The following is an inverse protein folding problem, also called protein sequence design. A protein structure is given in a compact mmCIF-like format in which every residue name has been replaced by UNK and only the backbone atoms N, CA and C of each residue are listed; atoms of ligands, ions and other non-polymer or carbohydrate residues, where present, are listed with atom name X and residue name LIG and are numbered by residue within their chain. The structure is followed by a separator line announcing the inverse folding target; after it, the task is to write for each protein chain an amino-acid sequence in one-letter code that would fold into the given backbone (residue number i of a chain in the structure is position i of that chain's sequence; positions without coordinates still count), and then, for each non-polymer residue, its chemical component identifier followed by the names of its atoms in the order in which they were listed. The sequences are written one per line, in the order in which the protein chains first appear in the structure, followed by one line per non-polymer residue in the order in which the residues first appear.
data_IF_062651286928
#
_entry.id   IF_062651286928
#
_cell.length_a   1.000
_cell.length_b   1.000
_cell.length_c   1.000
_cell.angle_alpha   90.00
_cell.angle_beta   90.00
_cell.angle_gamma   90.00
#
_symmetry.space_group_name_H-M   'P 1'
#
loop_
_entity.id
_entity.type
_entity.pdbx_description
1 polymer ?
#
# COMPACT_ATOMS: atom_id res chain seq x y z
N UNK A 1 -5.20 10.36 -8.84
CA UNK A 1 -3.39 9.69 -9.29
C UNK A 1 -2.54 10.27 -8.49
N UNK A 2 -2.47 11.78 -8.34
CA UNK A 2 -1.19 11.99 -7.23
C UNK A 2 -1.31 10.81 -5.92
N UNK A 3 -2.60 11.37 -5.81
CA UNK A 3 -3.18 10.64 -4.06
C UNK A 3 -2.56 9.42 -4.46
N UNK A 4 -3.09 7.88 -5.54
CA UNK A 4 -2.79 6.97 -5.44
C UNK A 4 -1.36 6.72 -5.47
N UNK A 5 -0.32 7.78 -6.19
CA UNK A 5 0.98 7.88 -6.83
C UNK A 5 1.89 7.50 -4.88
N UNK A 6 0.92 8.70 -4.04
CA UNK A 6 1.75 8.98 -2.85
C UNK A 6 1.56 7.89 -1.73
N UNK A 7 0.20 7.37 -1.93
CA UNK A 7 -0.23 6.17 -1.02
C UNK A 7 0.61 4.71 -1.30
N UNK A 8 0.61 4.75 -2.90
CA UNK A 8 1.35 3.26 -3.53
C UNK A 8 3.02 3.60 -2.65
N UNK A 9 3.26 5.20 -3.04
CA UNK A 9 5.06 5.21 -2.70
C UNK A 9 5.35 5.18 -1.32
N UNK A 10 4.39 5.28 0.10
CA UNK A 10 4.57 5.32 1.53
C UNK A 10 4.36 3.80 1.77
N UNK A 11 3.18 3.36 1.31
CA UNK A 11 3.19 1.85 1.18
C UNK A 11 4.45 1.24 0.84
N UNK A 12 4.97 0.94 0.02
CA UNK A 12 5.92 0.26 -1.09
C UNK A 12 7.25 0.29 -0.20
N UNK A 13 7.43 1.73 0.38
CA UNK A 13 8.43 2.35 0.89
C UNK A 13 8.31 1.71 2.41
N UNK A 14 7.33 1.83 2.99
CA UNK A 14 7.52 1.20 4.58
C UNK A 14 7.90 0.20 4.73
N UNK A 15 7.57 -0.31 3.41
CA UNK A 15 8.01 -2.16 3.59
C UNK A 15 9.14 -2.78 2.78
N UNK A 16 9.88 -1.80 2.15
CA UNK A 16 10.76 -2.28 1.55
C UNK A 16 12.56 -1.60 2.06
N UNK A 17 12.89 -2.19 2.04
CA UNK A 17 14.24 -1.97 2.70
C UNK A 17 15.01 -1.62 0.90
N UNK A 18 15.57 -0.21 0.84
CA UNK A 18 16.23 0.16 -0.24
C UNK A 18 17.98 -0.49 -0.22
N UNK A 19 18.26 -0.64 0.78
CA UNK A 19 19.85 -0.72 1.01
C UNK A 19 19.87 -2.00 0.43
N UNK A 20 19.23 -3.03 0.87
CA UNK A 20 19.46 -4.44 0.57
C UNK A 20 18.52 -4.86 -0.55
N UNK A 21 17.48 -4.06 -1.06
CA UNK A 21 16.66 -4.24 -2.01
C UNK A 21 15.69 -5.77 -1.66
N UNK A 22 15.34 -5.14 -0.57
CA UNK A 22 14.11 -7.00 0.38
C UNK A 22 13.17 -6.02 0.24
N UNK A 23 12.04 -6.33 -0.38
CA UNK A 23 10.59 -5.98 0.42
C UNK A 23 10.04 -7.23 1.45
N UNK A 24 9.39 -6.82 2.17
CA UNK A 24 8.27 -7.15 2.86
C UNK A 24 6.60 -7.63 1.90
N UNK A 25 7.20 -8.28 1.20
CA UNK A 25 5.84 -8.39 0.08
C UNK A 25 4.37 -9.07 0.76
N UNK A 26 4.54 -10.01 1.71
CA UNK A 26 3.96 -10.83 2.58
C UNK A 26 3.35 -9.16 3.09
N UNK A 27 3.12 -8.43 3.77
CA UNK A 27 2.59 -7.26 4.42
C UNK A 27 2.05 -6.13 3.91
N UNK A 28 2.81 -5.70 2.11
CA UNK A 28 1.92 -5.08 1.00
C UNK A 28 0.91 -6.18 0.77
N UNK A 29 0.77 -7.39 0.61
CA UNK A 29 -0.05 -8.12 0.16
C UNK A 29 -1.31 -8.32 1.41
N UNK A 30 -1.15 -8.38 2.61
CA UNK A 30 -1.63 -7.60 3.48
C UNK A 30 -2.64 -5.96 3.40
N UNK A 31 -1.83 -5.49 2.94
CA UNK A 31 -2.49 -4.23 3.17
C UNK A 31 -3.22 -4.08 1.63
N UNK A 32 -3.22 -5.01 0.63
CA UNK A 32 -4.06 -4.90 0.01
C UNK A 32 -5.19 -5.65 0.30
N UNK A 33 -5.65 -6.88 1.06
CA UNK A 33 -6.39 -7.51 1.66
C UNK A 33 -6.90 -6.65 2.38
N UNK A 34 -6.72 -5.45 3.47
CA UNK A 34 -7.24 -4.42 4.25
C UNK A 34 -8.04 -3.95 3.45
N UNK A 35 -7.19 -2.89 2.18
CA UNK A 35 -8.11 -1.89 1.54
C UNK A 35 -9.19 -2.64 0.66
N UNK A 36 -9.19 -3.79 0.21
CA UNK A 36 -10.34 -4.49 -0.08
C UNK A 36 -11.76 -4.41 1.06
N UNK A 37 -10.86 -4.87 2.32
CA UNK A 37 -11.72 -5.10 3.11
C UNK A 37 -12.82 -3.69 3.73
N UNK A 38 -11.95 -2.44 3.55
CA UNK A 38 -12.26 -1.48 3.83
C UNK A 38 -12.91 -0.58 3.01
N UNK A 39 -12.87 -1.18 1.42
CA UNK A 39 -13.68 -0.83 0.74
C UNK A 39 -15.40 -1.79 0.57
N UNK A 40 -15.32 -2.78 1.38
CA UNK A 40 -16.62 -3.36 1.35
C UNK A 40 -17.46 -2.76 2.43
N UNK A 41 -16.85 -1.56 3.07
CA UNK A 41 -17.59 -0.79 4.09
C UNK A 41 -17.36 -1.39 5.54
N UNK A 42 -16.35 -2.24 5.66
CA UNK A 42 -15.99 -2.85 7.04
C UNK A 42 -15.09 -1.85 7.62
N UNK A 43 -15.32 -1.77 9.23
CA UNK A 43 -14.57 -0.63 10.06
C UNK A 43 -13.51 -1.08 10.66
N UNK A 44 -12.56 0.51 10.85
CA UNK A 44 -11.19 -0.41 11.63
C UNK A 44 -11.53 -0.95 12.57
N UNK A 45 -12.40 -1.12 13.81
CA UNK A 45 -12.15 -2.15 14.49
C UNK A 45 -12.52 -3.57 14.69
N UNK A 46 -13.44 -3.85 13.28
CA UNK A 46 -13.12 -5.36 12.78
C UNK A 46 -11.87 -5.70 11.75
N UNK A 47 -11.50 -4.60 11.49
CA UNK A 47 -9.75 -5.25 10.91
C UNK A 47 -8.99 -5.43 11.82
N UNK A 48 -8.93 -4.29 13.23
CA UNK A 48 -8.11 -4.59 13.95
C UNK A 48 -8.43 -5.98 15.10
N UNK A 49 -9.82 -6.41 15.02
CA UNK A 49 -9.81 -7.39 15.49
C UNK A 49 -9.43 -8.62 15.26
N UNK A 50 -9.26 -9.01 13.71
CA UNK A 50 -8.53 -10.22 13.17
C UNK A 50 -6.72 -9.53 12.90
N UNK A 51 -6.85 -10.81 13.43
CA UNK A 51 -4.99 -10.73 13.34
C UNK A 51 -4.52 -11.25 11.95
N UNK A 52 -5.13 -11.64 11.06
CA UNK A 52 -5.05 -11.67 10.01
C UNK A 52 -4.50 -10.86 9.15
N UNK A 53 -5.47 -9.95 9.07
CA UNK A 53 -5.47 -8.63 8.34
C UNK A 53 -4.14 -7.25 9.09
N UNK A 54 -4.61 -7.34 10.40
CA UNK A 54 -4.28 -6.16 11.22
C UNK A 54 -2.62 -6.57 11.42
N UNK A 55 -2.22 -7.59 11.81
CA UNK A 55 -0.36 -8.12 11.97
C UNK A 55 0.66 -7.51 11.90
N UNK A 56 1.28 -6.59 12.09
CA UNK A 56 2.45 -5.72 11.59
C UNK A 56 2.26 -4.90 10.65
N UNK A 57 1.11 -4.28 10.43
CA UNK A 57 0.59 -3.42 9.97
C UNK A 57 -0.93 -2.24 10.72
N UNK A 58 -1.08 -2.54 12.01
CA UNK A 58 -1.87 -1.78 13.00
C UNK A 58 -1.60 -0.60 12.58
N UNK A 59 0.10 -0.09 12.67
CA UNK A 59 0.18 1.66 12.72
C UNK A 59 -0.18 2.30 11.49
N UNK A 60 -0.89 1.42 10.39
CA UNK A 60 -1.05 2.01 8.80
C UNK A 60 -2.39 1.42 8.73
N UNK A 61 -3.48 1.01 9.29
CA UNK A 61 -4.59 0.63 9.49
C UNK A 61 -5.77 1.95 8.68
N UNK A 62 -5.17 3.22 10.14
CA UNK A 62 -6.47 4.75 10.00
C UNK A 62 -5.63 5.17 8.90
N UNK A 63 -4.69 5.14 8.00
CA UNK A 63 -4.05 5.94 7.13
C UNK A 63 -4.71 5.42 5.99
N UNK A 64 -4.97 4.15 5.87
CA UNK A 64 -5.51 3.06 5.02
C UNK A 64 -7.35 3.17 4.57
N UNK A 65 -7.97 3.26 6.22
CA UNK A 65 -9.34 3.51 5.96
C UNK A 65 -9.66 5.02 5.21
N UNK A 66 -8.70 5.95 6.17
CA UNK A 66 -9.05 7.41 5.54
C UNK A 66 -8.75 7.27 3.90
N UNK A 67 -7.93 6.99 3.33
CA UNK A 67 -7.36 6.78 2.34
C UNK A 67 -8.87 6.30 1.55
N UNK A 68 -8.94 4.77 1.24
CA UNK A 68 -10.38 4.63 0.77
C UNK A 68 -11.79 4.96 1.36
N UNK A 69 -12.05 6.21 1.74
CA UNK A 69 -13.16 6.73 2.38
C UNK A 69 -13.05 8.32 1.59
N UNK A 70 -11.68 8.24 1.46
CA UNK A 70 -11.73 10.17 1.10
C UNK A 70 -11.50 9.97 -0.65
N UNK A 71 -10.82 8.48 -1.21
CA UNK A 71 -10.57 8.53 -2.57
C UNK A 71 -11.11 7.15 -3.14
N UNK A 72 -12.33 6.78 -2.92
CA UNK A 72 -12.85 5.27 -3.26
C UNK A 72 -12.82 4.68 -4.54
N UNK A 73 -12.62 5.50 -5.52
CA UNK A 73 -12.61 5.34 -7.03
C UNK A 73 -10.95 5.57 -7.09
N UNK A 74 -10.09 5.65 -6.81
CA UNK A 74 -8.51 5.23 -6.86
C UNK A 74 -8.74 3.76 -5.95
N UNK A 75 -8.99 3.25 -5.21
CA UNK A 75 -8.43 2.22 -4.76
C UNK A 75 -8.11 0.85 -5.05
N UNK A 76 -9.01 0.87 -6.25
CA UNK A 76 -8.79 -0.10 -7.44
C UNK A 76 -7.40 0.08 -8.21
N UNK A 77 -6.96 1.22 -8.18
CA UNK A 77 -5.91 1.68 -8.88
C UNK A 77 -4.42 1.36 -8.22
N UNK A 78 -4.70 2.23 -6.68
CA UNK A 78 -3.73 1.60 -5.64
C UNK A 78 -3.56 0.32 -5.57
N UNK A 79 -4.48 -0.42 -5.26
CA UNK A 79 -4.49 -2.07 -5.48
C UNK A 79 -3.79 -3.16 -6.62
N UNK A 80 -4.18 -2.05 -7.69
CA UNK A 80 -3.16 -2.45 -9.00
C UNK A 80 -1.83 -2.45 -9.08
N UNK A 81 -1.33 -1.51 -8.68
CA UNK A 81 0.09 -0.66 -8.44
C UNK A 81 1.03 -1.86 -7.40
N UNK A 82 -0.03 -2.17 -6.34
CA UNK A 82 0.84 -2.91 -5.29
C UNK A 82 0.55 -4.03 -5.94
N UNK A 83 -0.44 -4.40 -6.29
CA UNK A 83 -0.27 -5.82 -6.70
C UNK A 83 1.02 -6.13 -8.01
N UNK A 84 1.12 -4.62 -8.82
CA UNK A 84 2.16 -5.39 -9.76
C UNK A 84 3.68 -4.96 -9.17
N UNK A 85 3.86 -4.70 -8.16
CA UNK A 85 4.69 -4.29 -7.39
C UNK A 85 5.57 -5.75 -6.71
N UNK A 86 4.31 -6.08 -5.86
CA UNK A 86 4.54 -7.39 -5.18
C UNK A 86 4.89 -8.62 -6.42
N UNK A 87 4.24 -8.63 -7.50
CA UNK A 87 4.96 -9.51 -8.38
C UNK A 87 6.42 -9.11 -8.97
N UNK A 88 6.73 -7.90 -8.87
CA UNK A 88 8.27 -7.54 -9.48
C UNK A 88 9.55 -8.20 -9.24
N UNK A 89 10.26 -8.22 -9.99
CA UNK A 89 11.75 -8.33 -9.40
C UNK A 89 12.09 -7.43 -8.42
N UNK A 90 13.24 -7.77 -7.50
CA UNK A 90 13.62 -7.06 -6.68
C UNK A 90 14.46 -5.68 -7.35
N UNK A 91 15.30 -5.68 -8.74
CA UNK A 91 15.34 -4.64 -8.89
C UNK A 91 14.30 -3.61 -9.61
N UNK A 92 13.14 -3.89 -10.21
CA UNK A 92 12.19 -3.28 -10.41
C UNK A 92 11.51 -2.95 -9.69
N UNK A 93 11.47 -3.24 -8.09
CA UNK A 93 10.36 -2.75 -7.21
C UNK A 93 11.37 -1.65 -6.94
N UNK A 94 12.63 -1.38 -6.76
CA UNK A 94 13.45 -0.25 -6.33
C UNK A 94 13.26 0.82 -7.51
N UNK A 95 13.15 0.75 -9.07
CA UNK A 95 13.44 1.56 -9.86
C UNK A 95 11.53 2.18 -9.67
N UNK A 96 10.67 1.51 -9.73
CA UNK A 96 9.02 1.86 -9.17
C UNK A 96 9.19 3.00 -8.24
N UNK A 97 9.64 2.42 -7.16
CA UNK A 97 9.88 3.51 -6.00
C UNK A 97 10.67 4.75 -6.30
N UNK A 98 11.31 4.58 -6.95
CA UNK A 98 11.98 6.29 -6.78
C UNK A 98 11.60 6.92 -7.91
N UNK A 99 11.03 5.64 -9.62
CA UNK A 99 10.34 6.56 -10.48
C UNK A 99 8.94 7.61 -9.55
N UNK A 100 8.14 7.08 -9.10
CA UNK A 100 7.02 7.75 -8.39
C UNK A 100 7.67 8.42 -7.69
N UNK A 101 8.44 8.49 -6.56
CA UNK A 101 9.31 9.56 -5.92
C UNK A 101 9.65 10.61 -6.92
N UNK A 102 10.08 10.50 -8.20
CA UNK A 102 10.79 11.94 -8.78
C UNK A 102 9.33 12.47 -9.73
N UNK A 103 8.07 11.70 -9.90
CA UNK A 103 7.02 11.89 -10.52
C UNK A 103 6.05 12.90 -9.12
N UNK A 104 6.44 12.92 -8.12
CA UNK A 104 5.85 13.54 -7.04
C UNK A 104 6.46 14.29 -5.93
N UNK A 105 8.25 14.47 -6.85
CA UNK A 105 8.71 16.03 -6.54
C UNK A 105 8.82 16.57 -7.36
N UNK A 106 8.06 16.21 -8.84
CA UNK A 106 8.19 17.25 -9.91
C UNK A 106 7.11 18.18 -9.83
N UNK A 107 6.26 17.93 -8.75
CA UNK A 107 4.62 18.80 -9.40
C UNK A 107 4.65 19.55 -7.54
#
# INVERSE_FOLDING_TARGET
MERTLRAFYEIALAHTDLRWAKSRDDLISKTIKVLRVFKEGKGLEEVEASRELSSEIETQLNGLLRFVRENSQEVDKLIDLLSMFVKSPAPCKIKLISFVEVLLEDR
#
